data_IF_976637355792
#
_entry.id   IF_976637355792
#
_cell.length_a   1.000
_cell.length_b   1.000
_cell.length_c   1.000
_cell.angle_alpha   90.00
_cell.angle_beta   90.00
_cell.angle_gamma   90.00
#
_symmetry.space_group_name_H-M   'P 1'
#
loop_
_entity.id
_entity.type
_entity.pdbx_description
1 polymer ?
#
# COMPACT_ATOMS: atom_id res chain seq x y z
N UNK A 1 18.65 8.13 20.02
CA UNK A 1 18.77 7.19 19.00
C UNK A 1 17.24 6.37 19.10
N UNK A 2 17.07 6.38 17.53
CA UNK A 2 15.46 5.71 17.21
C UNK A 2 15.95 4.01 16.49
N UNK A 3 15.70 3.28 17.01
CA UNK A 3 15.17 1.90 16.75
C UNK A 3 14.36 1.07 15.82
N UNK A 4 14.39 0.69 15.07
CA UNK A 4 13.65 0.14 13.73
C UNK A 4 13.63 -1.21 14.30
N UNK A 5 12.67 -1.73 14.43
CA UNK A 5 12.72 -3.15 13.93
C UNK A 5 12.40 -4.18 12.37
N UNK A 6 12.78 -4.41 11.69
CA UNK A 6 12.68 -4.53 10.33
C UNK A 6 12.27 -6.08 10.46
N UNK A 7 11.41 -6.50 11.23
CA UNK A 7 11.21 -7.66 11.14
C UNK A 7 9.97 -8.34 9.90
N UNK A 8 9.58 -7.14 8.86
CA UNK A 8 8.51 -7.02 8.11
C UNK A 8 9.28 -8.20 6.63
N UNK A 9 10.59 -7.81 6.86
CA UNK A 9 11.43 -8.10 5.74
C UNK A 9 11.35 -10.07 5.28
N UNK A 10 11.30 -10.57 6.81
CA UNK A 10 11.30 -11.89 6.96
C UNK A 10 9.59 -12.77 6.64
N UNK A 11 8.71 -11.38 6.62
CA UNK A 11 7.46 -11.66 6.59
C UNK A 11 6.65 -11.90 5.29
N UNK A 12 6.98 -11.06 4.62
CA UNK A 12 7.14 -10.50 3.32
C UNK A 12 8.09 -9.52 2.66
N UNK A 13 8.46 -10.55 1.45
CA UNK A 13 9.93 -9.83 0.94
C UNK A 13 9.23 -8.12 0.16
N UNK A 14 8.45 -7.81 -0.32
CA UNK A 14 7.62 -6.76 -0.79
C UNK A 14 6.55 -6.73 -0.64
N UNK A 15 6.31 -5.52 -0.61
CA UNK A 15 4.95 -5.13 0.02
C UNK A 15 4.45 -3.60 0.22
N UNK A 16 3.21 -3.21 0.32
CA UNK A 16 3.29 -1.28 0.70
C UNK A 16 4.28 -0.95 2.03
N UNK A 17 3.61 -2.04 3.07
CA UNK A 17 4.60 -2.04 4.53
C UNK A 17 6.04 -2.27 4.32
N UNK A 18 6.80 -2.75 3.79
CA UNK A 18 8.02 -2.62 2.97
C UNK A 18 8.68 -1.81 2.18
N UNK A 19 7.89 -1.14 1.37
CA UNK A 19 8.20 0.31 0.96
C UNK A 19 8.12 1.14 2.06
N UNK A 20 6.99 1.74 2.56
CA UNK A 20 6.62 2.27 3.50
C UNK A 20 8.04 2.57 4.63
N UNK A 21 8.00 1.56 5.25
CA UNK A 21 9.53 1.42 6.36
C UNK A 21 10.99 1.45 5.54
N UNK A 22 10.92 1.31 4.20
CA UNK A 22 12.15 1.78 3.05
C UNK A 22 12.46 2.83 3.47
N UNK A 23 10.93 3.62 2.43
CA UNK A 23 11.37 5.21 2.54
C UNK A 23 11.28 6.21 3.99
N UNK A 24 10.61 5.53 5.20
CA UNK A 24 10.97 6.06 6.47
C UNK A 24 11.99 6.22 6.66
N UNK A 25 12.90 4.56 6.96
CA UNK A 25 14.18 4.53 7.31
C UNK A 25 15.61 5.40 6.68
N UNK A 26 15.16 4.91 5.25
CA UNK A 26 16.20 5.64 4.12
C UNK A 26 16.41 7.38 4.67
N UNK A 27 15.08 8.32 4.70
CA UNK A 27 14.94 9.45 5.31
C UNK A 27 16.03 9.64 6.47
N UNK A 28 15.30 9.14 7.54
CA UNK A 28 15.55 9.08 8.86
C UNK A 28 17.33 8.88 9.52
N UNK A 29 17.69 7.88 8.40
CA UNK A 29 19.38 7.82 8.42
C UNK A 29 20.36 8.96 8.28
N UNK A 30 19.46 9.79 7.41
CA UNK A 30 20.12 11.08 7.47
C UNK A 30 19.83 12.13 8.05
N UNK A 31 18.89 11.88 8.95
CA UNK A 31 18.57 13.39 9.78
C UNK A 31 18.71 13.10 11.48
N UNK A 32 19.01 11.71 11.83
CA UNK A 32 18.76 11.10 12.91
C UNK A 32 19.87 9.52 13.37
N UNK A 33 20.22 10.10 14.55
CA UNK A 33 20.89 8.41 15.13
C UNK A 33 19.99 6.90 14.92
N UNK A 34 20.05 6.77 14.11
CA UNK A 34 19.25 5.19 14.01
C UNK A 34 19.83 4.08 14.40
N UNK A 35 18.86 2.84 14.72
CA UNK A 35 19.95 1.33 14.86
C UNK A 35 18.43 1.12 13.65
N UNK A 36 18.73 -0.14 12.80
CA UNK A 36 17.51 -1.02 11.92
C UNK A 36 17.85 -2.26 12.20
N UNK A 37 17.01 -2.95 12.77
CA UNK A 37 17.34 -4.69 12.80
C UNK A 37 16.47 -5.25 12.03
N UNK A 38 17.81 -5.75 11.01
CA UNK A 38 17.86 -7.08 9.86
C UNK A 38 17.86 -8.39 10.81
N UNK A 39 16.76 -8.96 9.94
CA UNK A 39 16.31 -10.66 10.47
C UNK A 39 17.12 -11.29 9.00
N UNK A 40 17.46 -11.09 7.99
CA UNK A 40 17.72 -11.16 6.63
C UNK A 40 18.74 -10.81 5.92
N UNK A 41 19.77 -11.99 5.90
CA UNK A 41 21.45 -10.79 4.98
C UNK A 41 20.97 -10.15 4.21
N UNK A 42 20.35 -11.09 3.07
CA UNK A 42 20.10 -10.34 1.70
C UNK A 42 18.58 -9.69 1.80
N UNK A 43 18.35 -9.35 2.82
CA UNK A 43 16.97 -8.29 2.94
C UNK A 43 17.15 -7.25 2.05
N UNK A 44 14.95 -7.24 1.68
CA UNK A 44 14.83 -6.16 0.86
C UNK A 44 15.23 -4.67 0.69
N UNK A 45 14.94 -4.42 2.03
CA UNK A 45 15.68 -2.89 2.40
C UNK A 45 17.31 -2.75 2.44
N UNK A 46 17.65 -1.85 1.39
CA UNK A 46 18.19 -1.62 1.10
C UNK A 46 19.31 -0.10 1.88
N UNK A 47 19.16 -0.62 3.27
CA UNK A 47 19.71 0.29 4.14
C UNK A 47 20.82 0.07 4.71
N UNK A 48 22.06 0.87 4.74
CA UNK A 48 23.20 1.35 5.07
C UNK A 48 23.69 0.27 6.19
N UNK A 49 24.86 -0.74 5.97
CA UNK A 49 25.24 -1.46 6.69
C UNK A 49 25.92 -1.33 7.96
N UNK A 50 26.02 0.61 8.40
CA UNK A 50 26.53 1.72 9.31
C UNK A 50 25.86 1.43 9.91
N UNK A 51 24.07 1.63 9.97
CA UNK A 51 23.41 1.36 10.91
C UNK A 51 22.48 0.27 10.94
N UNK A 52 23.06 -1.10 10.34
CA UNK A 52 21.76 -1.80 10.85
C UNK A 52 22.73 -2.85 12.20
N UNK A 53 21.94 -3.67 12.20
CA UNK A 53 22.27 -4.72 13.00
C UNK A 53 21.85 -6.19 12.72
N UNK A 54 22.50 -7.38 12.41
CA UNK A 54 21.67 -8.60 11.74
C UNK A 54 21.44 -8.88 13.17
N UNK A 55 20.10 -9.81 12.82
CA UNK A 55 19.85 -10.25 14.37
C UNK A 55 19.04 -12.15 13.90
N UNK A 56 19.52 -12.68 14.82
CA UNK A 56 19.18 -14.42 14.85
C UNK A 56 17.75 -14.21 14.43
N UNK A 57 17.24 -14.53 13.20
CA UNK A 57 15.84 -15.41 12.78
C UNK A 57 14.71 -16.34 14.31
N UNK A 58 14.57 -16.51 15.06
CA UNK A 58 14.08 -17.38 16.21
C UNK A 58 13.16 -17.85 15.46
N UNK A 59 12.54 -19.33 15.73
CA UNK A 59 11.06 -19.52 15.56
C UNK A 59 10.09 -18.58 16.35
N UNK A 60 9.22 -18.25 15.44
CA UNK A 60 8.09 -17.27 15.89
C UNK A 60 8.69 -15.60 16.56
N UNK A 61 9.72 -15.45 15.87
CA UNK A 61 10.26 -14.32 16.19
C UNK A 61 9.35 -13.07 16.04
N UNK A 62 8.33 -13.12 14.77
CA UNK A 62 7.39 -12.32 14.79
C UNK A 62 6.36 -11.84 16.08
N UNK A 63 6.52 -12.78 16.81
CA UNK A 63 5.17 -13.13 18.13
C UNK A 63 6.73 -12.24 19.21
N UNK A 64 7.85 -11.67 19.24
CA UNK A 64 8.33 -12.03 20.33
C UNK A 64 8.71 -10.84 20.55
N UNK A 65 8.66 -10.23 22.10
CA UNK A 65 9.39 -8.78 21.96
C UNK A 65 10.66 -8.48 21.76
N UNK A 66 11.19 -7.24 21.62
CA UNK A 66 12.39 -7.23 20.87
C UNK A 66 13.00 -6.01 22.21
N UNK A 67 14.54 -6.97 21.87
CA UNK A 67 15.81 -6.41 23.61
C UNK A 67 16.32 -4.77 22.69
N UNK A 68 15.77 -4.08 23.11
CA UNK A 68 16.03 -2.59 22.86
C UNK A 68 17.70 -2.17 23.46
N UNK A 69 18.69 -1.65 23.23
CA UNK A 69 20.19 -1.10 23.82
C UNK A 69 19.48 0.18 25.18
N UNK A 70 20.46 0.11 25.92
CA UNK A 70 20.25 1.42 26.64
C UNK A 70 20.07 2.49 26.37
N UNK A 71 20.38 2.82 25.16
CA UNK A 71 20.28 4.32 24.28
C UNK A 71 19.37 4.51 23.70
N UNK A 72 18.13 3.42 22.95
CA UNK A 72 17.11 3.74 22.72
C UNK A 72 16.48 4.76 23.03
N UNK A 73 15.87 5.65 22.70
CA UNK A 73 15.05 6.96 23.03
C UNK A 73 13.42 6.36 22.30
N UNK A 74 13.39 5.58 21.31
CA UNK A 74 12.28 5.44 21.07
C UNK A 74 12.37 4.22 19.37
N UNK A 75 11.38 3.32 19.88
CA UNK A 75 11.04 2.37 18.71
C UNK A 75 10.27 2.24 18.13
N UNK A 76 10.17 1.69 16.55
CA UNK A 76 9.02 1.99 16.13
C UNK A 76 9.09 -0.24 15.44
N UNK A 77 8.52 -0.64 15.64
CA UNK A 77 8.20 -1.89 15.09
C UNK A 77 7.41 -1.58 13.38
N UNK A 78 8.12 -2.72 12.36
CA UNK A 78 7.62 -2.97 11.21
C UNK A 78 6.39 -3.58 11.37
N UNK A 79 6.19 -4.47 12.46
CA UNK A 79 4.64 -5.48 12.25
C UNK A 79 4.51 -5.90 13.58
N UNK A 80 3.76 -4.78 14.53
CA UNK A 80 3.02 -5.01 15.38
C UNK A 80 4.09 -5.66 17.00
N UNK A 81 5.55 -5.18 16.79
CA UNK A 81 6.28 -5.75 18.00
C UNK A 81 6.25 -4.81 18.87
N UNK A 82 6.09 -5.21 20.14
CA UNK A 82 6.84 -4.04 21.04
C UNK A 82 8.09 -4.20 21.72
N UNK A 83 8.80 -3.30 22.57
CA UNK A 83 10.30 -3.15 22.89
C UNK A 83 10.06 -4.38 24.26
N UNK A 84 11.22 -5.08 24.59
CA UNK A 84 10.84 -5.52 25.73
C UNK A 84 10.86 -4.91 27.39
N UNK A 85 11.49 -3.88 27.06
CA UNK A 85 12.00 -3.01 28.38
C UNK A 85 10.75 -1.46 27.82
N UNK A 86 10.37 -1.00 29.02
CA UNK A 86 9.91 0.79 28.57
C UNK A 86 10.55 1.53 27.95
N UNK A 87 10.38 1.83 26.45
CA UNK A 87 11.11 2.83 25.61
C UNK A 87 9.39 3.66 24.92
N UNK A 88 9.28 4.97 24.61
CA UNK A 88 8.77 5.66 23.55
C UNK A 88 8.74 4.58 22.71
N UNK A 89 7.31 4.39 22.21
CA UNK A 89 7.03 3.47 21.28
C UNK A 89 5.77 3.56 20.08
N UNK A 90 5.99 3.90 18.68
CA UNK A 90 5.08 4.29 17.96
C UNK A 90 4.81 3.23 17.01
N UNK A 91 3.93 2.73 16.76
CA UNK A 91 3.16 1.63 15.88
C UNK A 91 2.14 2.54 14.54
N UNK A 92 2.98 2.21 13.30
CA UNK A 92 2.06 2.49 12.19
C UNK A 92 0.97 1.30 12.13
N UNK A 93 -0.42 1.71 11.60
CA UNK A 93 -1.26 0.73 11.20
C UNK A 93 -1.62 0.82 9.75
N UNK A 94 -1.36 -0.32 9.01
CA UNK A 94 -1.47 0.21 7.54
C UNK A 94 -2.74 -0.65 7.18
N UNK A 95 -4.09 -0.66 7.33
CA UNK A 95 -5.40 -1.48 7.44
C UNK A 95 -5.57 -2.61 8.44
N UNK A 96 -7.07 -3.03 8.19
CA UNK A 96 -7.76 -3.79 8.77
C UNK A 96 -8.65 -4.96 8.12
N UNK A 97 -7.79 -5.49 7.03
CA UNK A 97 -7.83 -6.70 5.73
C UNK A 97 -8.29 -7.85 6.82
N UNK A 98 -7.15 -7.61 7.87
CA UNK A 98 -7.50 -9.45 8.71
C UNK A 98 -8.81 -9.34 9.75
N UNK A 99 -9.31 -8.21 10.01
CA UNK A 99 -10.53 -8.04 10.82
C UNK A 99 -11.91 -7.93 9.86
N UNK A 100 -11.42 -7.72 8.66
CA UNK A 100 -12.74 -7.89 7.77
C UNK A 100 -12.97 -9.02 6.78
N UNK A 101 -12.38 -9.34 6.30
CA UNK A 101 -11.89 -10.66 5.31
C UNK A 101 -11.25 -11.95 5.55
N UNK A 102 -10.46 -12.09 6.98
CA UNK A 102 -10.10 -13.26 7.63
C UNK A 102 -10.81 -14.11 8.42
N UNK A 103 -10.82 -15.17 8.17
CA UNK A 103 -11.87 -16.15 8.66
C UNK A 103 -10.30 -17.20 9.55
N UNK A 104 -11.36 -17.52 11.13
CA UNK A 104 -9.87 -18.54 11.66
C UNK A 104 -9.03 -18.60 12.22
N UNK A 105 -8.01 -19.35 13.09
CA UNK A 105 -7.05 -19.01 14.01
C UNK A 105 -5.89 -17.87 13.43
N UNK A 106 -5.88 -17.85 12.21
CA UNK A 106 -4.68 -16.56 11.58
C UNK A 106 -5.48 -15.24 11.85
N UNK A 107 -6.48 -15.14 11.83
CA UNK A 107 -6.95 -13.90 12.04
C UNK A 107 -7.18 -13.36 13.83
N UNK A 108 -7.68 -14.67 14.77
CA UNK A 108 -7.26 -14.31 16.16
C UNK A 108 -5.99 -13.87 16.25
N UNK A 109 -4.80 -14.88 15.80
CA UNK A 109 -3.61 -14.02 16.77
C UNK A 109 -3.22 -13.32 15.61
N UNK A 110 -3.67 -12.67 14.60
CA UNK A 110 -2.71 -11.31 14.20
C UNK A 110 -3.40 -10.40 14.71
N UNK A 111 -4.97 -10.30 15.32
CA UNK A 111 -5.69 -9.01 15.74
C UNK A 111 -5.23 -8.92 16.89
N UNK A 112 -4.44 -10.40 17.98
CA UNK A 112 -4.39 -10.17 18.93
C UNK A 112 -3.05 -9.59 18.94
N UNK A 113 -1.92 -10.03 18.16
CA UNK A 113 -0.67 -8.73 17.85
C UNK A 113 -0.80 -7.39 18.01
N UNK A 114 -1.16 -7.36 17.06
CA UNK A 114 -1.73 -6.19 16.18
C UNK A 114 -2.57 -5.15 17.50
N UNK A 115 -3.81 -5.47 17.96
CA UNK A 115 -4.22 -4.61 19.67
C UNK A 115 -3.40 -4.67 20.37
N UNK A 116 -2.48 -5.73 20.99
CA UNK A 116 -1.11 -5.55 21.88
C UNK A 116 -0.51 -4.36 21.74
N UNK A 117 -0.03 -4.27 20.35
CA UNK A 117 0.91 -3.58 19.94
C UNK A 117 0.08 -2.00 19.89
N UNK A 118 -0.95 -1.68 19.24
CA UNK A 118 -2.11 -0.84 19.06
C UNK A 118 -2.14 0.15 21.30
N UNK A 119 -2.11 -0.74 21.63
CA UNK A 119 -2.57 -0.50 23.05
C UNK A 119 -1.89 -0.09 23.92
N UNK A 120 -0.51 -0.48 23.51
CA UNK A 120 0.51 -0.48 24.12
C UNK A 120 1.75 0.08 23.52
N UNK A 121 1.68 1.60 22.85
CA UNK A 121 2.48 2.41 21.75
C UNK A 121 1.75 3.84 22.63
N UNK A 122 2.92 4.52 22.52
CA UNK A 122 2.48 5.83 22.82
C UNK A 122 2.15 6.60 22.17
N UNK A 123 1.90 6.59 20.68
CA UNK A 123 1.67 7.13 19.74
C UNK A 123 1.00 5.63 18.59
N UNK A 124 0.17 6.05 17.88
CA UNK A 124 -0.07 5.51 16.71
C UNK A 124 -0.67 6.16 15.66
N UNK A 125 0.36 5.64 14.47
CA UNK A 125 0.29 6.37 13.29
C UNK A 125 -1.07 5.25 12.42
N UNK A 126 -1.53 6.18 11.81
CA UNK A 126 -2.11 5.59 11.08
C UNK A 126 -2.65 5.72 9.25
N UNK A 127 -2.66 5.43 8.44
CA UNK A 127 -2.01 5.84 6.90
C UNK A 127 -3.15 6.53 6.41
N UNK A 128 -4.08 6.86 6.85
CA UNK A 128 -5.58 6.94 5.84
C UNK A 128 -6.49 7.87 7.51
N UNK A 129 -7.34 8.60 7.27
CA UNK A 129 -8.54 9.13 8.45
C UNK A 129 -9.42 7.71 8.21
N UNK A 130 -9.39 6.78 7.36
CA UNK A 130 -10.67 5.56 7.29
C UNK A 130 -9.51 4.77 8.45
N UNK A 131 -8.49 4.49 7.64
CA UNK A 131 -7.75 3.46 8.64
C UNK A 131 -7.89 4.05 10.42
N UNK A 132 -7.56 5.33 10.18
CA UNK A 132 -7.74 6.08 12.10
C UNK A 132 -9.23 5.70 12.28
N UNK A 133 -10.44 5.61 11.33
CA UNK A 133 -12.08 4.92 11.96
C UNK A 133 -11.96 3.85 12.26
N UNK A 134 -11.19 2.97 11.10
CA UNK A 134 -11.20 1.43 11.23
C UNK A 134 -10.79 1.14 13.06
N UNK A 135 -9.46 1.93 13.02
CA UNK A 135 -8.71 1.47 14.81
C UNK A 135 -9.88 1.92 15.97
N UNK A 136 -10.37 2.76 15.58
CA UNK A 136 -11.12 3.15 16.79
C UNK A 136 -12.52 2.19 17.25
N UNK A 137 -13.25 1.69 15.50
CA UNK A 137 -13.78 1.05 15.72
C UNK A 137 -13.48 -0.88 16.17
N UNK A 138 -12.67 -1.10 16.02
CA UNK A 138 -11.97 -2.59 16.35
C UNK A 138 -10.94 -2.70 17.76
N UNK A 139 -10.05 -1.52 17.53
CA UNK A 139 -9.94 -1.63 19.20
C UNK A 139 -9.42 0.22 19.66
N UNK A 140 -10.29 0.42 20.13
CA UNK A 140 -10.64 1.67 20.20
C UNK A 140 -9.15 2.01 21.66
N UNK A 141 -8.72 3.32 21.63
CA UNK A 141 -7.70 4.05 22.35
C UNK A 141 -8.09 5.27 22.36
N UNK A 142 -7.38 6.06 23.42
CA UNK A 142 -7.59 7.72 23.06
C UNK A 142 -7.17 8.41 21.77
N UNK A 143 -8.17 9.10 21.61
CA UNK A 143 -8.17 9.79 19.97
C UNK A 143 -6.22 10.65 20.26
N UNK A 144 -5.68 11.41 21.34
CA UNK A 144 -4.96 12.27 21.51
C UNK A 144 -3.83 11.05 21.06
N UNK A 145 -3.73 9.96 21.09
CA UNK A 145 -2.47 8.66 20.59
C UNK A 145 -2.52 8.51 18.99
N UNK A 146 -3.48 8.77 18.44
CA UNK A 146 -3.60 8.97 16.73
C UNK A 146 -3.14 9.47 15.88
N UNK A 147 -2.45 9.57 14.74
CA UNK A 147 -2.27 11.06 14.00
C UNK A 147 -1.77 10.21 12.92
N UNK A 148 -2.83 10.56 11.99
CA UNK A 148 -2.89 10.42 10.38
C UNK A 148 -1.81 11.15 9.97
N UNK A 149 -1.40 9.67 9.06
CA UNK A 149 -0.08 10.26 8.11
C UNK A 149 -0.08 9.43 7.08
N UNK A 150 -0.28 10.06 5.88
CA UNK A 150 -0.36 9.87 4.95
C UNK A 150 0.82 9.31 3.84
N UNK A 151 0.40 7.69 2.86
CA UNK A 151 1.68 6.91 2.64
C UNK A 151 1.97 8.10 1.31
N UNK A 152 4.01 8.32 1.04
CA UNK A 152 3.96 8.91 -0.12
C UNK A 152 3.71 8.09 -1.59
N UNK A 153 3.95 8.58 -2.49
CA UNK A 153 4.24 7.99 -4.02
C UNK A 153 6.05 8.23 -4.46
N UNK A 154 6.40 7.05 -4.89
CA UNK A 154 7.71 7.47 -5.67
C UNK A 154 7.57 8.54 -6.52
N UNK A 155 8.81 9.00 -7.03
CA UNK A 155 9.42 9.80 -7.79
C UNK A 155 9.29 9.48 -8.65
N UNK A 156 9.77 7.78 -8.70
CA UNK A 156 10.11 6.93 -10.23
C UNK A 156 8.98 7.20 -11.32
N UNK A 157 7.78 7.35 -10.33
CA UNK A 157 6.32 7.72 -10.81
C UNK A 157 6.02 8.86 -12.26
N UNK A 158 5.99 9.09 -13.05
CA UNK A 158 5.77 10.41 -13.98
C UNK A 158 5.30 10.08 -14.95
N UNK A 159 4.75 11.68 -15.91
CA UNK A 159 4.08 11.94 -17.07
C UNK A 159 5.28 11.32 -18.13
N UNK A 160 5.41 10.37 -18.86
CA UNK A 160 6.59 10.30 -20.03
C UNK A 160 5.92 11.13 -21.43
N UNK A 161 6.56 12.25 -21.57
CA UNK A 161 6.83 12.81 -23.06
C UNK A 161 6.61 12.31 -24.27
N UNK A 162 6.01 12.34 -25.06
CA UNK A 162 5.95 11.97 -26.47
C UNK A 162 5.54 10.63 -26.20
N UNK A 163 4.86 9.98 -25.26
CA UNK A 163 4.27 8.55 -25.42
C UNK A 163 3.14 8.73 -26.31
N UNK A 164 3.06 8.43 -27.61
CA UNK A 164 2.33 8.79 -28.66
C UNK A 164 0.87 7.94 -29.09
N UNK A 165 0.86 6.67 -27.93
CA UNK A 165 -0.10 5.69 -28.03
C UNK A 165 -0.40 5.53 -26.83
N UNK A 166 -1.67 5.93 -26.49
CA UNK A 166 -2.23 5.69 -25.17
C UNK A 166 -3.14 4.23 -26.09
N UNK A 167 -3.39 3.25 -25.26
CA UNK A 167 -3.69 1.70 -25.53
C UNK A 167 -4.58 1.85 -25.09
N UNK A 168 -5.68 0.20 -25.96
CA UNK A 168 -6.72 0.15 -24.86
C UNK A 168 -6.69 -0.83 -23.77
N UNK A 169 -5.22 -0.60 -23.12
CA UNK A 169 -5.26 -1.26 -22.03
C UNK A 169 -5.43 -1.09 -20.68
N UNK A 170 -6.81 -1.97 -19.79
CA UNK A 170 -7.09 -1.28 -18.73
C UNK A 170 -5.93 -1.82 -17.71
N UNK A 171 -4.92 -1.47 -16.73
CA UNK A 171 -4.38 -2.50 -15.86
C UNK A 171 -5.39 -2.52 -14.17
N UNK A 172 -4.62 -3.91 -14.16
CA UNK A 172 -5.21 -3.92 -12.68
C UNK A 172 -3.82 -4.30 -12.03
N UNK A 173 -3.23 -3.57 -10.86
CA UNK A 173 -2.39 -3.79 -10.24
C UNK A 173 -3.00 -4.00 -8.64
N UNK A 174 -2.00 -5.30 -8.14
CA UNK A 174 -1.91 -5.84 -6.81
C UNK A 174 -2.29 -7.32 -7.03
N UNK A 175 -2.77 -7.88 -5.71
CA UNK A 175 -3.17 -9.63 -5.33
C UNK A 175 -4.64 -9.61 -5.78
N UNK A 176 -5.03 -10.63 -6.06
CA UNK A 176 -6.07 -11.12 -6.76
C UNK A 176 -6.95 -11.75 -5.80
N UNK A 177 -6.82 -11.27 -4.55
CA UNK A 177 -7.65 -12.19 -3.39
C UNK A 177 -9.07 -11.26 -3.52
N UNK A 178 -10.40 -12.06 -2.88
CA UNK A 178 -11.65 -11.78 -2.61
C UNK A 178 -11.94 -10.30 -2.71
N UNK A 179 -11.38 -9.61 -1.69
CA UNK A 179 -11.81 -7.93 -1.32
C UNK A 179 -11.47 -7.45 -2.95
N UNK A 180 -10.24 -7.35 -3.42
CA UNK A 180 -9.76 -6.69 -4.50
C UNK A 180 -10.38 -6.98 -5.80
N UNK A 181 -11.85 -8.14 -6.12
CA UNK A 181 -13.09 -7.66 -6.84
C UNK A 181 -12.42 -8.32 -8.28
N UNK A 182 -10.81 -9.51 -8.21
CA UNK A 182 -10.56 -9.54 -9.77
C UNK A 182 -11.55 -9.46 -10.54
N UNK A 183 -12.64 -10.94 -10.48
CA UNK A 183 -13.57 -11.29 -11.42
C UNK A 183 -14.57 -10.08 -11.99
N UNK A 184 -14.89 -9.17 -10.91
CA UNK A 184 -15.59 -8.07 -11.47
C UNK A 184 -14.70 -7.36 -12.11
N UNK A 185 -13.30 -7.59 -12.54
CA UNK A 185 -13.13 -6.45 -13.38
C UNK A 185 -12.80 -6.98 -15.21
N UNK A 186 -12.70 -8.41 -14.63
CA UNK A 186 -12.86 -9.75 -15.68
C UNK A 186 -14.23 -9.34 -16.81
N UNK A 187 -15.03 -9.30 -15.22
CA UNK A 187 -16.79 -9.54 -16.44
C UNK A 187 -16.56 -8.09 -16.80
N UNK A 188 -16.50 -6.91 -16.14
CA UNK A 188 -16.49 -5.76 -17.16
C UNK A 188 -15.76 -5.64 -18.37
N UNK A 189 -14.44 -6.36 -18.49
CA UNK A 189 -13.64 -5.98 -19.82
C UNK A 189 -14.31 -7.36 -20.77
N UNK A 190 -15.05 -8.27 -20.05
CA UNK A 190 -16.23 -9.19 -21.23
C UNK A 190 -17.24 -8.44 -21.95
N UNK A 191 -17.39 -6.94 -21.00
CA UNK A 191 -18.40 -6.04 -22.09
C UNK A 191 -17.85 -5.13 -22.84
N UNK A 192 -16.89 -5.40 -23.12
CA UNK A 192 -15.48 -3.90 -24.06
C UNK A 192 -15.01 -5.00 -24.46
N UNK A 193 -14.75 -5.14 -25.87
CA UNK A 193 -13.96 -6.42 -26.58
C UNK A 193 -12.74 -5.84 -27.13
N UNK A 194 -13.45 -4.26 -27.35
CA UNK A 194 -11.80 -3.49 -27.68
C UNK A 194 -10.71 -3.28 -26.69
N UNK A 195 -10.83 -3.84 -25.28
CA UNK A 195 -10.03 -3.69 -24.17
C UNK A 195 -9.39 -5.04 -23.77
N UNK A 196 -8.35 -4.93 -23.71
CA UNK A 196 -7.12 -5.61 -23.15
C UNK A 196 -6.75 -5.34 -21.89
N UNK A 197 -7.10 -6.68 -20.61
CA UNK A 197 -6.86 -6.54 -19.45
C UNK A 197 -5.26 -6.68 -19.51
N UNK A 198 -4.28 -6.20 -18.25
CA UNK A 198 -2.87 -6.16 -18.25
C UNK A 198 -2.89 -6.36 -16.51
N UNK A 199 -2.68 -7.56 -16.57
CA UNK A 199 -2.57 -7.80 -14.58
C UNK A 199 -1.15 -7.90 -14.12
N UNK A 200 -1.21 -7.27 -13.18
CA UNK A 200 0.13 -6.46 -12.35
C UNK A 200 0.17 -7.03 -11.27
N UNK A 201 0.94 -7.70 -10.70
CA UNK A 201 1.58 -8.56 -9.21
C UNK A 201 0.29 -9.95 -9.00
N UNK A 202 0.48 -9.79 -7.71
CA UNK A 202 -0.84 -10.83 -7.16
C UNK A 202 -0.04 -12.32 -7.54
N UNK A 203 1.53 -12.93 -7.75
CA UNK A 203 2.18 -13.89 -8.11
C UNK A 203 1.53 -14.43 -9.36
N UNK A 204 1.68 -15.53 -9.67
CA UNK A 204 1.30 -16.22 -11.35
C UNK A 204 -0.02 -16.38 -11.09
N UNK A 205 -0.90 -16.51 -12.19
CA UNK A 205 -2.07 -16.92 -12.49
C UNK A 205 -2.27 -18.44 -12.35
N UNK A 206 -3.32 -18.64 -11.54
CA UNK A 206 -3.57 -19.80 -10.74
C UNK A 206 -4.44 -20.46 -11.93
N UNK A 207 -4.45 -22.04 -12.29
CA UNK A 207 -5.70 -22.64 -13.39
C UNK A 207 -6.64 -22.27 -13.28
N UNK A 208 -7.59 -21.83 -12.07
CA UNK A 208 -9.28 -21.01 -12.08
C UNK A 208 -8.91 -19.85 -12.65
N UNK A 209 -7.68 -18.93 -12.37
CA UNK A 209 -8.45 -17.58 -13.01
C UNK A 209 -7.57 -17.50 -14.61
N UNK A 210 -6.93 -18.87 -14.98
CA UNK A 210 -6.65 -18.73 -16.69
C UNK A 210 -8.27 -19.44 -16.89
N UNK A 211 -8.32 -20.34 -16.39
CA UNK A 211 -9.68 -21.01 -16.85
C UNK A 211 -10.90 -19.59 -17.22
N UNK A 212 -10.85 -19.12 -15.88
CA UNK A 212 -12.18 -17.77 -16.14
C UNK A 212 -11.70 -16.66 -17.58
N UNK A 213 -10.43 -15.98 -17.53
CA UNK A 213 -10.05 -15.13 -17.95
C UNK A 213 -10.62 -15.86 -19.83
N UNK A 214 -9.97 -16.96 -20.04
CA UNK A 214 -10.08 -17.70 -21.59
C UNK A 214 -11.84 -17.75 -21.63
N UNK A 215 -12.41 -18.29 -20.58
CA UNK A 215 -14.19 -17.87 -20.89
C UNK A 215 -14.47 -16.54 -21.17
N UNK A 216 -13.77 -15.46 -20.28
CA UNK A 216 -15.13 -14.50 -20.66
C UNK A 216 -14.12 -13.33 -21.58
N UNK A 217 -12.69 -13.44 -21.78
CA UNK A 217 -11.67 -12.27 -22.28
C UNK A 217 -10.59 -13.35 -23.05
N UNK A 218 -10.84 -14.42 -23.74
CA UNK A 218 -9.73 -15.20 -24.55
C UNK A 218 -9.08 -14.17 -25.58
N UNK A 219 -7.74 -14.61 -25.25
CA UNK A 219 -6.89 -13.86 -25.77
C UNK A 219 -6.93 -12.12 -25.52
N UNK A 220 -7.59 -11.65 -25.00
CA UNK A 220 -7.57 -10.13 -24.16
C UNK A 220 -7.67 -9.93 -23.12
N UNK A 221 -6.35 -10.70 -22.55
CA UNK A 221 -5.07 -10.42 -21.21
C UNK A 221 -3.86 -10.84 -21.63
N UNK A 222 -3.05 -9.69 -20.53
CA UNK A 222 -1.79 -10.10 -20.19
C UNK A 222 -1.43 -10.13 -19.03
N UNK A 223 -0.17 -10.98 -18.62
CA UNK A 223 -0.16 -11.28 -17.45
C UNK A 223 1.31 -11.00 -16.94
N UNK A 224 1.73 -9.21 -16.52
CA UNK A 224 2.87 -9.06 -16.50
C UNK A 224 3.88 -9.42 -15.22
N UNK A 225 3.37 -9.92 -14.53
CA UNK A 225 4.06 -10.54 -13.49
C UNK A 225 4.17 -9.00 -12.40
N UNK A 226 5.51 -9.31 -11.65
CA UNK A 226 5.53 -8.05 -11.05
C UNK A 226 6.59 -7.65 -11.70
N UNK A 227 6.35 -6.10 -11.89
CA UNK A 227 7.23 -5.02 -12.88
C UNK A 227 8.14 -4.62 -11.84
N UNK A 228 9.76 -3.65 -12.32
CA UNK A 228 9.88 -2.74 -11.29
C UNK A 228 9.11 -1.13 -11.57
N UNK A 229 9.35 -0.29 -10.71
CA UNK A 229 9.22 0.57 -10.88
C UNK A 229 8.81 1.47 -11.72
N UNK A 230 10.04 1.16 -12.54
CA UNK A 230 10.22 1.76 -13.85
C UNK A 230 9.20 1.49 -15.21
N UNK A 231 9.29 -0.26 -15.06
CA UNK A 231 8.32 -0.88 -16.27
C UNK A 231 6.44 -0.65 -15.45
N UNK A 232 6.42 -0.10 -14.49
CA UNK A 232 5.26 -0.06 -13.85
C UNK A 232 4.49 1.24 -13.97
N UNK A 233 5.42 2.38 -14.27
CA UNK A 233 5.32 3.71 -14.67
C UNK A 233 5.51 3.50 -16.32
N UNK A 234 5.83 2.89 -16.75
CA UNK A 234 5.71 2.81 -18.79
C UNK A 234 4.07 2.10 -18.44
N UNK A 235 3.61 1.25 -18.19
CA UNK A 235 2.38 0.31 -17.95
C UNK A 235 1.61 1.70 -17.97
N UNK A 236 1.28 2.58 -16.85
CA UNK A 236 0.60 3.56 -15.71
C UNK A 236 0.60 4.52 -17.30
N UNK A 237 1.80 4.65 -17.79
CA UNK A 237 1.73 5.94 -19.11
C UNK A 237 0.84 5.73 -20.47
N UNK A 238 1.17 4.14 -20.89
CA UNK A 238 0.29 3.53 -22.06
C UNK A 238 -0.83 2.88 -21.61
N UNK A 239 -1.35 2.98 -20.59
CA UNK A 239 -2.71 2.40 -20.41
C UNK A 239 -4.29 3.53 -20.24
N UNK A 240 -4.99 2.64 -20.61
CA UNK A 240 -6.38 3.55 -21.07
C UNK A 240 -6.17 4.18 -19.52
N UNK A 241 -6.83 3.36 -19.05
CA UNK A 241 -7.24 4.02 -17.22
C UNK A 241 -6.04 2.48 -16.21
N UNK A 242 -6.06 2.67 -14.79
CA UNK A 242 -5.85 1.87 -13.98
C UNK A 242 -7.64 1.35 -13.58
N UNK A 243 -8.03 0.10 -13.77
CA UNK A 243 -9.16 -0.51 -12.80
C UNK A 243 -8.74 -0.84 -11.44
N UNK A 244 -9.42 -0.39 -10.48
CA UNK A 244 -8.99 -0.81 -8.81
C UNK A 244 -10.43 -0.83 -8.10
N UNK A 245 -10.58 -2.11 -8.48
CA UNK A 245 -12.06 -2.63 -8.15
C UNK A 245 -12.54 -3.06 -6.65
N UNK A 246 -11.46 -3.06 -5.40
CA UNK A 246 -11.11 -3.32 -4.50
C UNK A 246 -12.42 -2.69 -2.97
N UNK A 247 -12.87 -3.76 -2.81
CA UNK A 247 -13.91 -3.40 -1.81
C UNK A 247 -13.67 -2.27 -0.24
N UNK A 248 -12.29 -2.69 -0.41
CA UNK A 248 -11.59 -2.23 0.88
C UNK A 248 -9.95 -2.02 0.54
N UNK A 249 -8.81 -0.13 1.04
CA UNK A 249 -7.49 -0.28 1.41
C UNK A 249 -7.52 0.63 2.68
N UNK A 250 -6.38 0.06 3.02
CA UNK A 250 -5.80 0.89 3.97
C UNK A 250 -5.13 2.53 3.46
N UNK A 251 -4.58 2.80 2.27
CA UNK A 251 -4.56 3.31 1.86
C UNK A 251 -4.95 3.72 0.02
N UNK A 252 -4.55 2.69 -1.02
CA UNK A 252 -4.15 2.85 -1.94
C UNK A 252 -3.51 3.22 -2.80
N UNK A 253 -1.84 2.77 -2.57
CA UNK A 253 -0.89 3.15 -3.29
C UNK A 253 -0.98 3.34 -4.73
N UNK A 254 -1.04 2.20 -5.27
CA UNK A 254 -1.83 2.40 -6.92
C UNK A 254 -2.33 3.12 -7.35
N UNK A 255 -3.21 4.13 -6.89
CA UNK A 255 -4.11 4.93 -6.85
C UNK A 255 -3.49 6.13 -7.43
N UNK A 256 -2.89 6.48 -6.81
CA UNK A 256 -1.30 7.71 -6.98
C UNK A 256 -0.41 7.43 -7.36
N UNK A 257 -0.17 6.22 -7.52
CA UNK A 257 1.28 5.94 -8.43
C UNK A 257 0.37 6.08 -9.87
N UNK A 258 -0.51 5.69 -10.33
CA UNK A 258 -1.10 5.84 -11.38
C UNK A 258 -1.41 7.22 -12.00
N UNK A 259 -2.30 8.22 -11.34
CA UNK A 259 -2.17 9.88 -11.38
C UNK A 259 -1.33 10.04 -11.10
N UNK A 260 -0.61 10.14 -10.55
CA UNK A 260 1.12 10.68 -10.45
C UNK A 260 1.96 10.43 -12.09
N UNK A 261 1.88 9.35 -12.66
CA UNK A 261 2.13 8.70 -14.07
C UNK A 261 1.12 9.14 -15.09
N UNK A 262 0.05 10.18 -14.57
CA UNK A 262 -0.94 10.63 -16.24
C UNK A 262 -2.05 9.77 -16.41
N UNK A 263 -1.85 8.34 -15.38
CA UNK A 263 -2.81 7.46 -15.93
C UNK A 263 -4.46 7.36 -15.02
N UNK A 264 -5.28 8.00 -15.99
CA UNK A 264 -6.57 7.85 -15.39
C UNK A 264 -7.27 6.74 -14.43
N UNK A 265 -7.32 6.78 -13.34
CA UNK A 265 -8.27 5.90 -12.33
C UNK A 265 -9.62 5.86 -12.14
N UNK A 266 -9.78 4.30 -12.56
CA UNK A 266 -11.40 4.12 -12.17
C UNK A 266 -11.33 3.06 -10.99
N UNK A 267 -12.12 3.55 -9.62
CA UNK A 267 -12.61 2.40 -8.45
C UNK A 267 -13.52 2.77 -7.58
N UNK A 268 -13.45 2.36 -7.19
CA UNK A 268 -14.59 2.14 -5.60
C UNK A 268 -14.97 3.04 -4.89
N UNK A 269 -15.95 3.77 -4.49
CA UNK A 269 -16.39 4.67 -3.06
C UNK A 269 -16.10 4.38 -2.25
N UNK A 270 -15.04 3.82 -1.70
CA UNK A 270 -14.74 3.23 -0.18
C UNK A 270 -13.60 3.90 0.34
N UNK A 271 -13.77 2.59 1.55
CA UNK A 271 -12.67 3.04 2.72
C UNK A 271 -11.66 4.28 2.49
N UNK A 272 -10.55 3.87 2.22
CA UNK A 272 -10.00 5.18 2.12
C UNK A 272 -9.31 5.77 0.40
N UNK A 273 -10.22 5.17 -0.47
CA UNK A 273 -10.20 5.39 -1.78
C UNK A 273 -10.42 7.13 -2.38
N UNK A 274 -11.52 7.22 -1.73
CA UNK A 274 -11.91 8.79 -1.72
C UNK A 274 -11.17 9.61 -1.18
N UNK A 275 -10.55 9.53 -0.49
CA UNK A 275 -9.44 10.44 0.75
C UNK A 275 -8.25 10.50 -0.51
N UNK A 276 -7.90 9.81 -1.29
CA UNK A 276 -6.68 9.33 -1.47
C UNK A 276 -6.80 9.98 -3.14
N UNK A 277 -8.05 9.46 -4.12
CA UNK A 277 -8.37 10.01 -4.84
C UNK A 277 -8.76 11.14 -5.33
N UNK A 278 -9.63 11.92 -4.06
CA UNK A 278 -10.37 13.09 -4.48
C UNK A 278 -11.03 13.32 -5.36
N UNK A 279 -11.15 14.06 -6.13
CA UNK A 279 -11.96 14.31 -7.43
C UNK A 279 -11.31 13.92 -8.43
N UNK A 280 -9.68 12.99 -8.96
CA UNK A 280 -9.49 12.98 -9.51
C UNK A 280 -9.56 11.36 -10.14
N UNK A 281 -10.63 11.07 -9.93
CA UNK A 281 -10.68 9.73 -10.73
C UNK A 281 -12.56 9.52 -10.56
N UNK A 282 -12.88 8.74 -11.41
CA UNK A 282 -14.06 8.09 -11.49
C UNK A 282 -14.53 6.67 -10.45
N UNK A 283 -15.17 7.61 -9.54
CA UNK A 283 -15.71 6.72 -8.65
C UNK A 283 -16.57 5.76 -9.12
N UNK A 284 -16.87 4.85 -8.73
CA UNK A 284 -18.17 4.17 -8.89
C UNK A 284 -18.80 3.42 -7.57
N UNK A 285 -20.32 3.59 -7.01
CA UNK A 285 -20.52 3.90 -5.80
C UNK A 285 -20.23 2.38 -4.78
N UNK A 286 -20.77 1.07 -5.55
CA UNK A 286 -20.03 -0.02 -5.11
C UNK A 286 -19.14 -0.73 -6.42
N UNK A 287 -18.74 -1.88 -6.30
CA UNK A 287 -18.14 -2.67 -6.89
C UNK A 287 -18.97 -3.53 -8.06
N UNK A 288 -19.20 -3.66 -9.37
CA UNK A 288 -20.31 -3.40 -10.30
C UNK A 288 -19.63 -4.01 -11.23
N UNK A 289 -19.88 -4.53 -12.26
CA UNK A 289 -18.88 -5.15 -13.61
C UNK A 289 -19.59 -4.38 -14.91
N UNK A 290 -20.98 -3.67 -14.20
CA UNK A 290 -21.50 -2.66 -15.59
C UNK A 290 -21.42 -1.29 -14.67
N UNK A 291 -21.39 -0.76 -13.67
CA UNK A 291 -20.59 0.63 -13.63
C UNK A 291 -19.05 0.65 -13.67
N UNK A 292 -18.07 -0.25 -13.97
CA UNK A 292 -16.68 -0.48 -14.18
C UNK A 292 -17.05 -0.13 -16.01
N UNK A 293 -17.52 -1.29 -16.07
CA UNK A 293 -17.72 -0.95 -18.03
C UNK A 293 -17.99 0.57 -17.96
N UNK A 294 -19.24 1.28 -17.68
CA UNK A 294 -19.55 2.73 -17.88
C UNK A 294 -18.38 3.73 -17.52
N UNK A 295 -17.69 3.81 -16.35
CA UNK A 295 -16.52 4.64 -15.73
C UNK A 295 -15.75 3.99 -16.93
N UNK A 296 -15.23 2.74 -17.48
CA UNK A 296 -14.28 3.27 -17.98
C UNK A 296 -14.64 3.45 -19.82
N UNK A 297 -15.41 3.41 -20.27
CA UNK A 297 -16.05 4.18 -21.20
C UNK A 297 -16.14 5.85 -21.33
N UNK A 298 -16.49 6.60 -19.88
CA UNK A 298 -16.31 7.95 -19.38
C UNK A 298 -14.92 8.50 -19.50
N UNK A 299 -13.78 7.29 -19.07
CA UNK A 299 -12.40 8.14 -19.34
C UNK A 299 -11.72 8.15 -20.55
N UNK A 300 -12.50 8.38 -21.71
CA UNK A 300 -12.35 8.55 -22.98
C UNK A 300 -12.60 10.03 -23.22
N UNK A 301 -14.24 10.50 -22.59
CA UNK A 301 -14.64 11.70 -23.05
C UNK A 301 -14.23 12.66 -21.97
N UNK A 302 -13.06 12.32 -20.95
CA UNK A 302 -12.48 12.66 -19.70
C UNK A 302 -11.35 13.01 -19.34
N UNK A 303 -10.90 12.71 -20.43
CA UNK A 303 -9.18 11.93 -20.41
C UNK A 303 -8.04 12.85 -19.38
N UNK A 304 -8.34 13.75 -20.39
CA UNK A 304 -7.65 15.04 -20.28
C UNK A 304 -7.85 16.04 -18.80
N UNK A 305 -8.91 16.15 -18.40
CA UNK A 305 -9.25 16.15 -17.13
C UNK A 305 -8.66 15.66 -16.37
N UNK A 306 -9.20 14.16 -16.27
CA UNK A 306 -9.09 13.23 -15.40
C UNK A 306 -6.54 13.21 -15.23
N UNK A 307 -6.23 13.05 -16.15
CA UNK A 307 -4.92 13.18 -16.02
C UNK A 307 -4.66 14.66 -15.09
N UNK A 308 -4.84 15.66 -15.67
CA UNK A 308 -5.05 17.23 -14.59
C UNK A 308 -4.93 17.09 -13.28
N UNK A 309 -6.26 16.45 -12.64
CA UNK A 309 -6.51 16.31 -11.55
C UNK A 309 -5.93 15.38 -11.10
N UNK A 310 -5.75 14.11 -11.88
CA UNK A 310 -4.51 12.92 -11.35
C UNK A 310 -3.25 13.55 -10.48
N UNK A 311 -2.33 13.91 -11.41
CA UNK A 311 -1.22 14.89 -10.87
C UNK A 311 -1.38 16.10 -10.26
N UNK A 312 -1.88 16.79 -9.97
CA UNK A 312 -2.50 18.01 -8.98
C UNK A 312 -2.63 17.09 -7.66
N UNK A 313 -3.67 16.55 -7.58
CA UNK A 313 -3.71 15.35 -6.61
C UNK A 313 -2.86 14.27 -5.95
N UNK A 314 -1.91 13.97 -6.83
CA UNK A 314 -0.58 12.99 -6.57
C UNK A 314 0.42 13.88 -6.04
N UNK A 315 0.57 15.07 -6.14
CA UNK A 315 1.47 16.12 -5.81
C UNK A 315 1.14 16.41 -4.21
N UNK A 316 0.09 16.03 -4.03
CA UNK A 316 -0.02 16.20 -2.49
C UNK A 316 0.35 15.19 -1.37
N UNK A 317 0.53 13.94 -2.07
CA UNK A 317 1.41 13.04 -1.01
C UNK A 317 2.93 12.43 -1.99
N UNK A 318 3.83 13.01 -0.83
CA UNK A 318 5.52 12.76 -1.20
C UNK A 318 5.76 11.89 -0.07
N UNK A 319 6.83 10.84 -0.17
CA UNK A 319 7.55 10.20 0.84
C UNK A 319 8.43 11.03 2.31
N UNK A 320 8.68 12.49 1.54
CA UNK A 320 9.47 13.59 1.72
C UNK A 320 8.27 13.88 2.79
N UNK A 321 6.96 14.19 2.94
CA UNK A 321 5.67 14.92 3.52
C UNK A 321 5.44 13.03 4.41
N UNK A 322 5.35 12.49 3.97
CA UNK A 322 5.42 11.46 5.15
C UNK A 322 6.35 11.08 6.40
N UNK A 323 7.46 11.22 5.61
CA UNK A 323 8.71 11.28 6.49
C UNK A 323 8.70 12.57 7.50
N UNK A 324 8.31 13.95 7.20
CA UNK A 324 8.65 14.94 7.73
C UNK A 324 7.49 14.80 9.11
N UNK A 325 5.85 14.58 9.05
CA UNK A 325 5.17 14.09 9.90
C UNK A 325 5.58 13.24 10.50
N UNK A 326 6.10 11.98 10.24
CA UNK A 326 6.52 10.65 10.62
C UNK A 326 7.41 11.02 11.86
N UNK A 327 8.59 12.13 11.78
CA UNK A 327 9.27 12.60 12.01
C UNK A 327 8.80 13.22 13.31
N UNK A 328 8.04 14.11 13.36
CA UNK A 328 7.35 15.46 14.25
C UNK A 328 6.58 14.16 15.36
N UNK A 329 5.76 12.79 14.97
CA UNK A 329 5.50 12.33 15.96
C UNK A 329 6.65 11.89 16.56
N UNK A 330 7.97 11.07 16.32
CA UNK A 330 8.77 11.44 17.16
C UNK A 330 9.40 12.15 17.74
N UNK A 331 9.63 13.63 17.42
CA UNK A 331 9.50 14.59 18.05
C UNK A 331 8.88 14.51 19.09
N UNK A 332 7.52 14.60 18.94
CA UNK A 332 6.58 14.35 20.71
C UNK A 332 6.85 13.87 21.66
N UNK A 333 7.61 12.34 21.00
CA UNK A 333 8.18 11.14 22.47
C UNK A 333 9.65 11.29 22.84
N UNK A 334 10.41 12.21 22.11
CA UNK A 334 11.80 12.25 22.35
C UNK A 334 12.18 13.38 23.40
#
# INVERSE_FOLDING_TARGET
MILFDGVIESIQGCGGISVYFNEIVKRCQKKQSITYLKYDEHGYLKISDEVSELRLLRFLERYRDVSCAKNTMLFHSSYYRLPSTRVPTVTTVHDFTYEKFVNGPAKWVHCWQKYRAIKNSDIVICVSHNTAKDLMQYCPIEPKKIRVVHNGVSEAYYPITNMKNVTNEVLFVGARTGYKNFVLAIDALAKLPEYVLSIVGGGELTKNEKALLESRIPGRYTWLGRLSDADLNLAYNRAHALLYPSSYEGFGIPVIEAMRSGCPVVAVNVSSIPEVAGNAAILTEYADAKLFKEALLKVSETREELINAGLEQAAKFSWDKCFQETLQVYEELM
#
